data_IF_239051943546
#
_entry.id   IF_239051943546
#
_cell.length_a   1.000
_cell.length_b   1.000
_cell.length_c   1.000
_cell.angle_alpha   90.00
_cell.angle_beta   90.00
_cell.angle_gamma   90.00
#
_symmetry.space_group_name_H-M   'P 1'
#
loop_
_entity.id
_entity.type
_entity.pdbx_description
1 polymer ?
#
# COMPACT_ATOMS: atom_id res chain seq x y z
N UNK A 1 -19.36 -4.87 12.84
CA UNK A 1 -17.96 -4.97 13.13
C UNK A 1 -17.13 -3.77 12.12
N UNK A 2 -16.57 -2.74 12.27
CA UNK A 2 -15.88 -1.47 12.04
C UNK A 2 -14.26 -2.26 12.07
N UNK A 3 -14.14 -2.86 10.64
CA UNK A 3 -12.75 -3.11 10.70
C UNK A 3 -11.46 -2.19 11.42
N UNK A 4 -10.48 -2.90 12.46
CA UNK A 4 -9.63 -1.90 12.77
C UNK A 4 -8.84 -1.17 12.24
N UNK A 5 -8.34 0.19 12.59
CA UNK A 5 -7.63 1.72 11.45
C UNK A 5 -8.37 1.21 10.91
N UNK A 6 -9.20 1.21 10.37
CA UNK A 6 -10.22 1.69 8.51
C UNK A 6 -10.62 3.22 8.92
N UNK A 7 -11.14 3.89 10.21
CA UNK A 7 -11.22 5.20 10.62
C UNK A 7 -10.30 6.35 10.17
N UNK A 8 -9.19 5.58 11.16
CA UNK A 8 -7.94 6.31 10.88
C UNK A 8 -6.91 6.60 9.57
N UNK A 9 -7.21 4.65 8.58
CA UNK A 9 -6.27 5.22 7.26
C UNK A 9 -7.73 5.99 6.67
N UNK A 10 -8.62 6.13 6.53
CA UNK A 10 -9.70 7.16 5.43
C UNK A 10 -9.31 8.03 6.14
N UNK A 11 -9.54 8.92 7.39
CA UNK A 11 -8.96 10.23 7.76
C UNK A 11 -7.59 10.52 7.46
N UNK A 12 -6.89 9.88 7.64
CA UNK A 12 -5.07 9.98 6.52
C UNK A 12 -5.42 10.38 4.77
N UNK A 13 -6.08 9.41 4.12
CA UNK A 13 -6.78 9.72 2.87
C UNK A 13 -7.59 10.74 2.42
N UNK A 14 -8.20 11.40 3.03
CA UNK A 14 -9.02 12.88 3.13
C UNK A 14 -8.04 13.70 3.37
N UNK A 15 -6.95 13.69 4.58
CA UNK A 15 -5.72 14.55 4.71
C UNK A 15 -5.38 14.86 3.90
N UNK A 16 -4.92 13.93 2.88
CA UNK A 16 -3.44 13.80 1.41
C UNK A 16 -4.26 14.57 0.52
N UNK A 17 -5.82 14.04 0.38
CA UNK A 17 -6.38 15.08 -0.92
C UNK A 17 -7.15 16.27 -0.70
N UNK A 18 -7.15 16.58 0.63
CA UNK A 18 -7.38 18.27 1.13
C UNK A 18 -6.30 18.66 0.57
N UNK A 19 -5.44 18.32 0.47
CA UNK A 19 -3.56 18.80 0.56
C UNK A 19 -3.47 18.62 -1.08
N UNK A 20 -4.38 17.92 -1.89
CA UNK A 20 -4.00 17.89 -3.70
C UNK A 20 -2.23 17.32 -3.65
N UNK A 21 -1.85 16.28 -2.57
CA UNK A 21 -0.62 15.80 -2.98
C UNK A 21 -0.54 14.11 -3.41
N UNK A 22 -0.20 14.22 -4.79
CA UNK A 22 0.18 13.04 -5.32
C UNK A 22 1.40 12.19 -4.43
N UNK A 23 1.23 11.26 -4.22
CA UNK A 23 1.86 9.93 -3.90
C UNK A 23 2.92 9.25 -4.48
N UNK A 24 2.56 9.18 -5.73
CA UNK A 24 2.72 8.44 -6.55
C UNK A 24 4.63 8.12 -6.56
N UNK A 25 5.11 8.94 -7.50
CA UNK A 25 6.45 9.29 -8.03
C UNK A 25 7.30 8.86 -6.49
N UNK A 26 7.00 9.54 -5.42
CA UNK A 26 7.71 9.51 -4.38
C UNK A 26 7.72 8.11 -3.73
N UNK A 27 6.69 7.20 -3.64
CA UNK A 27 6.71 6.36 -3.47
C UNK A 27 6.94 5.16 -3.83
N UNK A 28 7.32 5.27 -5.44
CA UNK A 28 8.02 3.73 -6.08
C UNK A 28 10.07 4.25 -5.99
N UNK A 29 9.63 5.54 -6.01
CA UNK A 29 11.56 6.31 -5.77
C UNK A 29 12.36 5.87 -4.47
N UNK A 30 11.39 5.44 -3.32
CA UNK A 30 11.56 5.10 -2.10
C UNK A 30 11.28 3.32 -2.37
N UNK A 31 10.46 3.18 -2.95
CA UNK A 31 10.32 1.31 -2.90
C UNK A 31 11.33 1.02 -3.56
N UNK A 32 12.04 1.55 -4.80
CA UNK A 32 12.83 0.84 -5.36
C UNK A 32 14.26 1.46 -5.15
N UNK A 33 14.32 2.31 -3.91
CA UNK A 33 15.65 2.45 -3.14
C UNK A 33 15.72 1.05 -2.01
N UNK A 34 14.96 1.01 -1.29
CA UNK A 34 14.66 -0.27 -0.48
C UNK A 34 14.66 -0.99 -1.40
N UNK A 35 14.12 -1.62 -2.35
CA UNK A 35 14.03 -2.77 -2.94
C UNK A 35 14.00 -2.74 -4.33
N UNK A 36 15.57 -2.23 -4.67
CA UNK A 36 16.28 -2.40 -5.84
C UNK A 36 15.59 -3.63 -6.85
N UNK A 37 15.30 -4.80 -6.34
CA UNK A 37 15.63 -6.25 -6.93
C UNK A 37 13.89 -6.01 -7.50
N UNK A 38 12.90 -5.15 -7.00
CA UNK A 38 11.32 -4.82 -7.73
C UNK A 38 11.82 -4.00 -9.11
N UNK A 39 12.52 -3.25 -8.81
CA UNK A 39 12.88 -2.61 -10.57
C UNK A 39 13.05 -3.55 -11.33
N UNK A 40 13.84 -4.56 -11.48
CA UNK A 40 13.81 -5.40 -12.86
C UNK A 40 12.21 -6.22 -13.00
N UNK A 41 11.92 -6.52 -11.78
CA UNK A 41 10.32 -7.64 -11.68
C UNK A 41 9.49 -6.11 -12.77
N UNK A 42 9.14 -4.59 -12.03
CA UNK A 42 8.50 -4.24 -12.33
C UNK A 42 8.85 -3.18 -13.87
N UNK A 43 9.83 -3.43 -14.70
CA UNK A 43 10.25 -3.23 -15.40
C UNK A 43 9.26 -3.06 -17.08
N UNK A 44 8.63 -3.42 -16.85
CA UNK A 44 7.47 -3.19 -17.95
C UNK A 44 6.10 -2.58 -17.31
N UNK A 45 6.20 -2.48 -15.92
CA UNK A 45 5.57 -1.19 -15.98
C UNK A 45 5.20 0.47 -16.12
N UNK A 46 4.43 0.88 -16.47
CA UNK A 46 4.85 2.06 -17.04
C UNK A 46 4.01 2.83 -15.58
N UNK A 47 4.17 4.18 -15.71
CA UNK A 47 3.91 5.25 -14.95
C UNK A 47 1.86 5.19 -14.54
N UNK A 48 1.09 4.90 -15.63
CA UNK A 48 -0.20 4.60 -15.34
C UNK A 48 -0.51 3.46 -14.64
N UNK A 49 0.19 2.47 -15.30
CA UNK A 49 -0.13 0.69 -14.41
C UNK A 49 0.35 0.95 -13.03
N UNK A 50 1.23 1.98 -12.80
CA UNK A 50 2.26 1.86 -10.93
C UNK A 50 1.41 2.66 -10.98
N UNK A 51 -0.13 3.61 -10.63
CA UNK A 51 -1.12 4.54 -10.36
C UNK A 51 -2.23 3.53 -9.91
N UNK A 52 -2.42 2.25 -11.02
CA UNK A 52 -3.82 2.34 -11.06
C UNK A 52 -3.26 1.08 -9.60
N UNK A 53 -2.05 0.39 -9.27
CA UNK A 53 -1.59 -0.39 -8.34
C UNK A 53 -1.96 -0.07 -7.08
N UNK A 54 -1.30 1.57 -7.13
CA UNK A 54 -1.40 1.88 -5.72
C UNK A 54 -2.65 2.96 -5.28
N UNK A 55 -3.96 3.37 -6.20
CA UNK A 55 -5.25 3.16 -6.28
C UNK A 55 -5.58 2.07 -5.68
N UNK A 56 -5.43 0.91 -5.95
CA UNK A 56 -6.07 -0.15 -5.80
C UNK A 56 -5.61 -0.31 -4.19
N UNK A 57 -4.35 -0.46 -3.78
CA UNK A 57 -3.73 -0.28 -2.61
C UNK A 57 -4.53 0.47 -1.39
N UNK A 58 -4.64 1.84 -2.05
CA UNK A 58 -5.57 2.78 -1.06
C UNK A 58 -7.13 2.20 -0.85
N UNK A 59 -7.73 1.52 -1.50
CA UNK A 59 -8.71 1.11 -1.57
C UNK A 59 -8.78 -0.23 -1.04
N UNK A 60 -8.01 -1.08 -0.89
CA UNK A 60 -7.47 -2.18 -0.22
C UNK A 60 -7.38 -1.52 1.72
N UNK A 61 -6.60 -0.71 1.77
CA UNK A 61 -6.35 -0.14 3.30
C UNK A 61 -7.54 0.26 4.04
N UNK A 62 -7.96 0.62 3.14
CA UNK A 62 -9.70 1.41 3.67
C UNK A 62 -10.82 0.50 3.67
N UNK A 63 -10.55 -0.76 3.06
CA UNK A 63 -11.42 -1.54 3.27
C UNK A 63 -10.82 -3.05 4.35
N UNK A 64 -11.90 -2.62 5.39
CA UNK A 64 -12.25 -3.69 6.72
C UNK A 64 -11.70 -5.60 6.42
N UNK A 65 -12.55 -5.54 5.43
CA UNK A 65 -12.55 -7.17 5.16
C UNK A 65 -11.39 -7.26 4.27
N UNK A 66 -10.88 -7.02 3.31
CA UNK A 66 -9.41 -7.24 2.26
C UNK A 66 -10.10 -7.99 1.20
N UNK A 67 -11.10 -7.60 1.03
CA UNK A 67 -12.06 -7.84 -0.58
C UNK A 67 -11.12 -7.03 -1.46
N UNK A 68 -10.99 -5.93 -1.67
CA UNK A 68 -10.76 -5.03 -3.14
C UNK A 68 -11.70 -5.20 -3.94
N UNK A 69 -11.28 -4.73 -5.09
CA UNK A 69 -12.29 -4.20 -6.22
C UNK A 69 -12.67 -5.85 -6.32
N UNK A 70 -13.71 -5.23 -6.69
CA UNK A 70 -14.42 -6.71 -7.48
C UNK A 70 -14.51 -8.46 -6.04
N UNK A 71 -13.74 -7.97 -5.11
CA UNK A 71 -13.18 -8.94 -4.22
C UNK A 71 -12.37 -10.18 -4.85
N UNK A 72 -11.44 -9.62 -5.85
CA UNK A 72 -10.77 -10.33 -6.44
C UNK A 72 -9.10 -9.95 -5.66
N UNK A 73 -8.44 -9.25 -4.53
CA UNK A 73 -7.48 -8.91 -4.04
C UNK A 73 -6.58 -10.48 -3.97
N UNK A 74 -7.43 -11.23 -2.93
CA UNK A 74 -6.86 -12.63 -2.93
C UNK A 74 -6.68 -13.41 -4.04
N UNK A 75 -6.91 -13.37 -5.05
CA UNK A 75 -6.47 -13.77 -6.17
C UNK A 75 -5.50 -13.29 -6.69
N UNK A 76 -5.50 -11.98 -6.73
CA UNK A 76 -4.47 -10.84 -7.41
C UNK A 76 -3.74 -11.11 -7.20
N UNK A 77 -2.82 -11.54 -5.53
CA UNK A 77 -1.62 -12.07 -4.89
C UNK A 77 -1.39 -13.10 -5.29
N UNK A 78 -1.90 -14.29 -5.27
CA UNK A 78 -1.75 -15.70 -5.67
C UNK A 78 -1.05 -15.23 -6.71
N UNK A 79 -1.84 -14.63 -7.67
CA UNK A 79 -1.02 -14.39 -9.08
C UNK A 79 0.07 -13.58 -8.83
N UNK A 80 0.38 -12.47 -8.34
CA UNK A 80 1.90 -11.75 -7.96
C UNK A 80 2.79 -12.80 -7.52
N UNK A 81 2.22 -13.47 -6.46
CA UNK A 81 3.41 -14.66 -5.84
C UNK A 81 3.78 -15.89 -6.86
N UNK A 82 2.76 -16.45 -7.58
CA UNK A 82 3.11 -17.39 -8.17
C UNK A 82 3.71 -17.40 -9.89
N UNK A 83 2.93 -16.03 -10.38
CA UNK A 83 3.00 -15.94 -11.90
C UNK A 83 4.17 -14.23 -12.06
N UNK A 84 4.38 -13.46 -10.98
CA UNK A 84 5.35 -12.35 -11.35
C UNK A 84 6.83 -12.77 -10.54
N UNK A 85 6.86 -13.43 -9.35
CA UNK A 85 7.82 -14.06 -8.31
C UNK A 85 7.97 -12.72 -7.22
N UNK A 86 7.03 -12.03 -7.19
CA UNK A 86 6.50 -11.19 -5.80
C UNK A 86 6.73 -11.95 -4.49
N UNK A 87 7.76 -11.44 -3.96
CA UNK A 87 7.57 -11.72 -2.32
C UNK A 87 7.11 -10.91 -1.16
N UNK A 88 6.87 -11.32 -0.21
CA UNK A 88 6.35 -11.03 0.84
C UNK A 88 6.90 -9.88 1.74
N UNK A 89 8.64 -10.05 1.34
CA UNK A 89 9.30 -8.58 1.72
C UNK A 89 9.40 -7.65 0.71
N UNK A 90 8.92 -8.22 -0.39
CA UNK A 90 8.62 -6.77 -1.53
C UNK A 90 7.61 -5.98 -0.83
N UNK A 91 6.38 -6.79 -0.76
CA UNK A 91 5.28 -6.02 -0.30
C UNK A 91 5.37 -5.16 0.89
N UNK A 92 6.54 -5.73 2.50
CA UNK A 92 6.62 -5.16 3.22
C UNK A 92 7.31 -3.91 3.19
N UNK A 93 8.98 -3.78 1.70
CA UNK A 93 9.46 -2.58 1.79
C UNK A 93 8.38 -1.52 0.51
N UNK A 94 7.13 -2.29 0.06
CA UNK A 94 6.32 -1.03 -0.82
C UNK A 94 5.63 -0.47 0.38
N UNK A 95 4.79 -1.36 1.53
CA UNK A 95 4.11 -0.43 2.45
C UNK A 95 5.55 0.56 3.57
N UNK A 96 6.41 0.18 3.83
CA UNK A 96 7.37 0.71 4.54
C UNK A 96 7.50 2.09 3.54
N UNK A 97 7.71 1.68 1.86
CA UNK A 97 7.77 3.12 1.01
C UNK A 97 6.60 4.24 1.08
N UNK A 98 5.35 3.55 1.00
CA UNK A 98 4.12 3.93 0.98
C UNK A 98 3.96 4.73 2.59
N UNK A 99 4.30 4.16 3.65
CA UNK A 99 4.13 4.77 4.90
C UNK A 99 4.86 5.86 5.14
N UNK A 100 6.45 5.61 4.62
CA UNK A 100 7.81 6.96 4.90
C UNK A 100 7.08 8.16 3.54
N UNK A 101 6.15 7.71 2.62
CA UNK A 101 5.47 9.09 1.79
C UNK A 101 4.79 9.87 2.40
N UNK A 102 3.95 9.05 2.79
CA UNK A 102 2.47 9.68 3.77
C UNK A 102 3.29 10.33 5.28
N UNK A 103 4.19 9.76 5.90
CA UNK A 103 4.51 10.46 6.89
C UNK A 103 5.01 11.76 6.82
N UNK A 104 5.91 11.95 5.64
CA UNK A 104 6.48 13.08 5.14
C UNK A 104 5.38 13.87 4.61
N UNK A 105 4.50 13.80 3.86
CA UNK A 105 3.58 14.34 2.92
C UNK A 105 2.54 15.16 4.37
N UNK A 106 2.12 14.67 5.01
CA UNK A 106 1.34 14.96 6.05
C UNK A 106 2.07 15.63 7.65
N UNK A 107 3.34 15.36 7.56
CA UNK A 107 4.50 16.07 8.53
C UNK A 107 3.48 16.09 10.25
N UNK A 108 3.53 16.95 10.65
CA UNK A 108 2.76 17.31 12.10
C UNK A 108 1.62 16.83 12.15
N UNK A 109 0.84 16.73 10.80
CA UNK A 109 -0.54 16.09 10.84
C UNK A 109 -0.72 14.69 10.67
N UNK A 110 0.45 13.61 10.43
CA UNK A 110 0.66 12.24 10.80
C UNK A 110 1.07 11.82 12.21
N UNK A 111 -0.34 11.72 12.88
CA UNK A 111 -1.07 11.54 14.50
C UNK A 111 -0.26 9.78 14.86
N UNK A 112 -0.02 9.69 15.77
CA UNK A 112 0.23 8.04 16.27
C UNK A 112 -0.40 7.10 16.18
N UNK A 113 -2.00 7.93 16.69
CA UNK A 113 -3.02 6.73 16.11
C UNK A 113 -2.70 6.23 14.79
N UNK A 114 -2.84 7.03 13.48
CA UNK A 114 -2.48 6.99 12.37
C UNK A 114 -1.33 6.23 11.45
N UNK A 115 -0.34 5.98 12.24
CA UNK A 115 0.69 5.31 12.56
C UNK A 115 0.70 3.84 12.80
N UNK A 116 -0.61 3.80 14.10
CA UNK A 116 -0.59 2.85 14.76
C UNK A 116 -1.79 1.69 13.74
N UNK A 117 -2.81 2.53 13.16
CA UNK A 117 -3.81 2.11 12.16
C UNK A 117 -3.07 1.48 11.07
N UNK A 118 -1.83 2.27 10.92
CA UNK A 118 -1.19 1.62 9.51
C UNK A 118 -0.82 0.56 9.59
N UNK A 119 -0.09 0.54 10.72
CA UNK A 119 1.02 -1.15 11.18
C UNK A 119 -0.48 -1.83 11.34
N UNK A 120 -1.44 -1.72 11.99
CA UNK A 120 -2.36 -2.97 11.55
C UNK A 120 -2.78 -3.55 10.70
N UNK A 121 -2.67 -2.79 9.74
CA UNK A 121 -3.59 -2.85 8.07
C UNK A 121 -2.47 -3.48 7.38
N UNK A 122 -0.99 -2.75 7.62
CA UNK A 122 -0.15 -3.46 6.93
C UNK A 122 0.13 -4.97 7.32
N UNK A 123 -0.11 -5.52 8.74
CA UNK A 123 0.38 -6.50 9.57
C UNK A 123 -0.85 -7.42 8.59
N UNK A 124 -2.38 -6.89 9.11
CA UNK A 124 -3.58 -8.21 8.17
C UNK A 124 -3.31 -8.53 6.60
N UNK A 125 -2.55 -6.98 5.77
CA UNK A 125 -2.23 -7.11 4.42
C UNK A 125 -1.15 -8.39 4.45
N UNK A 126 -0.38 -7.93 4.96
CA UNK A 126 1.36 -8.93 4.96
C UNK A 126 1.02 -10.79 5.25
N UNK A 127 0.03 -10.99 6.08
CA UNK A 127 -0.89 -12.19 6.41
C UNK A 127 -1.26 -12.42 5.01
N UNK A 128 -1.95 -12.04 4.61
CA UNK A 128 -2.85 -12.49 3.53
C UNK A 128 -2.10 -12.78 2.31
N UNK A 129 -0.67 -12.03 2.42
CA UNK A 129 0.78 -12.26 1.50
C UNK A 129 1.63 -13.71 1.21
N UNK A 130 1.24 -13.50 3.17
CA UNK A 130 1.45 -15.10 3.16
C UNK A 130 1.65 -16.22 2.83
N UNK A 131 0.04 -16.19 3.03
CA UNK A 131 -0.74 -17.64 2.87
C UNK A 131 -1.05 -17.53 1.53
N UNK A 132 -1.11 -17.15 0.58
CA UNK A 132 -1.02 -16.86 -1.07
C UNK A 132 -0.20 -18.28 -1.60
#
# INVERSE_FOLDING_TARGET
>A
MQGRGCAEICEVFELLAAKDIDLQQETYRRFFQLCPEAQGLMGHSDEPMRGRMLEQTYELLMDAKLQGPESYFRWEIRNHVSAYGVSASMYGAFFQALEATIAQALGEAWKQQMAKAWQQRVEDLLHEVADA
#
